data_IF_547071748649
#
_entry.id   IF_547071748649
#
_cell.length_a   1.000
_cell.length_b   1.000
_cell.length_c   1.000
_cell.angle_alpha   90.00
_cell.angle_beta   90.00
_cell.angle_gamma   90.00
#
_symmetry.space_group_name_H-M   'P 1'
#
loop_
_entity.id
_entity.type
_entity.pdbx_description
1 polymer ?
#
# COMPACT_ATOMS: atom_id res chain seq x y z
N UNK A 1 -9.11 16.44 33.66
CA UNK A 1 -8.95 16.57 32.13
C UNK A 1 -7.49 15.86 31.65
N UNK A 2 -7.28 14.44 32.09
CA UNK A 2 -6.10 13.77 31.31
C UNK A 2 -6.63 12.49 31.02
N UNK A 3 -7.63 11.99 31.09
CA UNK A 3 -8.41 10.96 30.33
C UNK A 3 -8.34 11.12 28.87
N UNK A 4 -8.67 11.99 28.21
CA UNK A 4 -8.14 11.82 26.65
C UNK A 4 -6.71 11.96 26.20
N UNK A 5 -5.95 12.64 26.85
CA UNK A 5 -4.49 12.63 26.38
C UNK A 5 -3.98 11.34 27.09
N UNK A 6 -3.99 10.87 28.40
CA UNK A 6 -3.50 9.00 28.74
C UNK A 6 -4.36 8.33 27.29
N UNK A 7 -5.26 8.35 27.06
CA UNK A 7 -5.85 7.55 25.74
C UNK A 7 -4.99 7.68 24.42
N UNK A 8 -5.30 9.00 23.83
CA UNK A 8 -4.19 9.33 23.07
C UNK A 8 -2.87 8.68 22.81
N UNK A 9 -2.18 8.67 23.96
CA UNK A 9 -0.54 8.04 24.66
C UNK A 9 -0.48 6.83 24.24
N UNK A 10 -1.59 6.23 24.91
CA UNK A 10 -1.77 4.87 25.26
C UNK A 10 -1.78 3.91 23.40
N UNK A 11 -2.52 4.86 22.97
CA UNK A 11 -3.15 4.90 21.22
C UNK A 11 -2.40 4.82 20.35
N UNK A 12 -1.30 5.47 20.83
CA UNK A 12 0.02 5.77 19.75
C UNK A 12 0.99 4.59 19.86
N UNK A 13 1.10 4.70 21.13
CA UNK A 13 2.14 3.23 21.81
C UNK A 13 1.65 1.90 20.90
N UNK A 14 0.39 1.54 21.04
CA UNK A 14 -0.25 0.85 20.17
C UNK A 14 0.14 0.39 18.85
N UNK A 15 -0.23 1.87 18.64
CA UNK A 15 -0.05 1.95 16.77
C UNK A 15 1.16 1.99 16.33
N UNK A 16 2.00 2.00 17.02
CA UNK A 16 3.40 2.02 16.86
C UNK A 16 3.87 0.73 16.79
N UNK A 17 3.47 0.13 17.78
CA UNK A 17 3.84 -1.46 17.59
C UNK A 17 2.70 -2.28 17.14
N UNK A 18 1.35 -1.87 16.29
CA UNK A 18 1.15 -2.74 15.27
C UNK A 18 1.21 -2.36 14.10
N UNK A 19 1.90 -0.69 13.62
CA UNK A 19 2.67 -0.90 12.25
C UNK A 19 3.87 -1.97 12.23
N UNK A 20 4.88 -2.25 13.29
CA UNK A 20 5.87 -3.07 13.24
C UNK A 20 5.21 -4.39 12.76
N UNK A 21 3.94 -5.36 13.60
CA UNK A 21 3.94 -6.11 13.01
C UNK A 21 2.88 -6.12 11.51
N UNK A 22 2.53 -5.32 11.16
CA UNK A 22 1.40 -4.83 9.95
C UNK A 22 3.03 -4.62 8.54
N UNK A 23 3.89 -4.69 8.95
CA UNK A 23 5.05 -4.82 8.16
C UNK A 23 4.97 -6.19 7.36
N UNK A 24 6.11 -7.18 9.24
CA UNK A 24 5.62 -8.52 8.72
C UNK A 24 4.29 -9.21 8.12
N UNK A 25 3.25 -8.99 8.17
CA UNK A 25 2.12 -9.13 7.68
C UNK A 25 2.14 -8.96 6.29
N UNK A 26 2.64 -7.80 5.95
CA UNK A 26 2.34 -7.08 4.45
C UNK A 26 3.62 -8.07 3.80
N UNK A 27 4.34 -8.07 4.39
CA UNK A 27 5.76 -8.98 3.96
C UNK A 27 4.86 -10.72 3.25
N UNK A 28 4.43 -10.71 4.43
CA UNK A 28 3.91 -12.18 4.28
C UNK A 28 2.59 -11.90 2.73
N UNK A 29 1.83 -11.30 3.13
CA UNK A 29 1.05 -11.26 2.11
C UNK A 29 1.56 -11.37 0.40
N UNK A 30 2.79 -10.08 0.33
CA UNK A 30 3.60 -10.07 -0.97
C UNK A 30 4.11 -11.59 -1.42
N UNK A 31 4.77 -12.07 -0.76
CA UNK A 31 5.18 -13.37 -0.52
C UNK A 31 4.24 -14.33 -1.22
N UNK A 32 3.26 -14.13 -1.02
CA UNK A 32 2.01 -15.30 -1.18
C UNK A 32 1.73 -14.68 -2.35
N UNK A 33 1.57 -13.22 -2.33
CA UNK A 33 0.88 -13.08 -4.00
C UNK A 33 1.80 -13.49 -4.78
N UNK A 34 3.33 -13.58 -4.52
CA UNK A 34 4.49 -13.47 -5.68
C UNK A 34 4.25 -14.96 -5.75
N UNK A 35 4.68 -15.90 -4.74
CA UNK A 35 4.34 -17.40 -5.19
C UNK A 35 3.15 -18.00 -5.87
N UNK A 36 2.08 -17.63 -6.20
CA UNK A 36 0.82 -17.83 -6.40
C UNK A 36 1.01 -17.51 -7.85
N UNK A 37 1.54 -16.35 -7.96
CA UNK A 37 1.66 -15.45 -9.50
C UNK A 37 2.32 -16.95 -10.16
N UNK A 38 3.74 -17.04 -9.72
CA UNK A 38 4.54 -18.45 -10.52
C UNK A 38 3.88 -19.63 -10.26
N UNK A 39 3.18 -20.29 -9.42
CA UNK A 39 2.65 -21.55 -9.77
C UNK A 39 1.38 -21.54 -10.32
N UNK A 40 1.02 -20.40 -10.64
CA UNK A 40 -0.33 -20.02 -11.67
C UNK A 40 0.55 -20.24 -13.36
N UNK A 41 1.28 -19.83 -13.22
CA UNK A 41 2.03 -19.75 -14.41
C UNK A 41 2.69 -21.15 -14.90
N UNK A 42 3.04 -21.43 -13.97
CA UNK A 42 3.44 -23.17 -14.23
C UNK A 42 2.32 -24.02 -14.38
N UNK A 43 1.26 -24.09 -14.00
CA UNK A 43 0.27 -24.60 -13.94
C UNK A 43 -0.31 -24.63 -15.63
N UNK A 44 -0.07 -23.04 -15.96
CA UNK A 44 -0.72 -22.93 -17.40
C UNK A 44 0.49 -23.10 -18.20
N UNK A 45 1.40 -23.33 -18.18
CA UNK A 45 2.82 -23.87 -18.85
C UNK A 45 2.55 -25.12 -19.16
N UNK A 46 1.87 -26.03 -18.05
CA UNK A 46 1.89 -27.30 -18.23
C UNK A 46 0.63 -27.91 -19.43
N UNK A 47 -0.51 -27.00 -18.86
CA UNK A 47 -1.51 -27.30 -19.90
C UNK A 47 -1.10 -26.86 -21.05
N UNK A 48 -0.71 -26.04 -21.37
CA UNK A 48 -0.47 -25.96 -22.84
C UNK A 48 0.44 -26.53 -23.16
N UNK A 49 1.07 -26.84 -22.87
CA UNK A 49 2.45 -27.93 -23.77
C UNK A 49 1.59 -29.58 -23.33
N UNK A 50 0.81 -29.75 -22.77
CA UNK A 50 -0.30 -30.74 -22.99
C UNK A 50 -1.45 -30.76 -23.92
N UNK A 51 -1.69 -29.92 -23.94
CA UNK A 51 -2.87 -29.60 -24.86
C UNK A 51 -2.68 -28.84 -26.19
N UNK A 52 -1.48 -29.05 -26.54
CA UNK A 52 -0.74 -28.25 -27.86
C UNK A 52 -1.54 -26.89 -28.36
N UNK A 53 -2.02 -26.32 -26.97
CA UNK A 53 -2.70 -24.68 -27.68
C UNK A 53 -1.48 -24.42 -28.22
N UNK A 54 -1.83 -23.08 -28.93
CA UNK A 54 -1.28 -22.32 -29.89
C UNK A 54 -0.65 -21.35 -28.80
N UNK A 55 0.80 -20.98 -28.87
CA UNK A 55 1.35 -20.38 -28.13
C UNK A 55 1.16 -18.35 -27.97
N UNK A 56 0.44 -18.44 -28.98
CA UNK A 56 -0.13 -16.84 -29.05
C UNK A 56 -1.21 -16.42 -28.25
N UNK A 57 -2.00 -17.42 -27.88
CA UNK A 57 -2.88 -17.10 -26.47
C UNK A 57 -2.41 -16.72 -25.49
N UNK A 58 -1.50 -16.96 -25.14
CA UNK A 58 -1.42 -16.46 -23.36
C UNK A 58 -0.36 -14.97 -23.78
N UNK A 59 -0.62 -13.85 -23.92
CA UNK A 59 0.09 -12.56 -24.41
C UNK A 59 0.65 -12.11 -22.39
N UNK A 60 -0.16 -12.43 -21.86
CA UNK A 60 -0.16 -12.00 -20.89
C UNK A 60 0.94 -12.83 -19.64
N UNK A 61 1.51 -13.84 -20.06
CA UNK A 61 2.52 -14.73 -19.59
C UNK A 61 3.54 -13.73 -18.84
N UNK A 62 4.46 -13.37 -19.98
CA UNK A 62 5.48 -12.12 -19.59
C UNK A 62 4.96 -11.88 -18.86
N UNK A 63 4.45 -10.21 -18.79
CA UNK A 63 3.88 -9.29 -17.38
C UNK A 63 3.33 -10.09 -16.08
N UNK A 64 2.49 -11.55 -16.27
CA UNK A 64 2.96 -12.26 -15.05
C UNK A 64 4.10 -12.82 -14.56
N UNK A 65 5.00 -13.37 -14.83
CA UNK A 65 6.32 -13.54 -14.60
C UNK A 65 7.17 -12.62 -14.24
N UNK A 66 7.22 -11.42 -14.89
CA UNK A 66 7.63 -10.04 -14.34
C UNK A 66 6.80 -9.67 -12.84
N UNK A 67 5.98 -9.57 -12.86
CA UNK A 67 4.98 -9.16 -11.40
C UNK A 67 5.16 -10.49 -10.57
N UNK A 68 5.11 -11.31 -10.56
CA UNK A 68 5.77 -12.55 -9.50
C UNK A 68 6.98 -12.11 -8.92
N UNK A 69 8.17 -12.16 -9.71
CA UNK A 69 9.27 -11.69 -9.28
C UNK A 69 9.31 -10.36 -8.41
N UNK A 70 8.65 -9.66 -9.16
CA UNK A 70 8.42 -8.05 -8.68
C UNK A 70 7.74 -7.91 -7.31
N UNK A 71 6.79 -8.71 -6.78
CA UNK A 71 6.46 -8.91 -5.66
C UNK A 71 7.23 -9.94 -4.32
N UNK A 72 7.59 -10.65 -4.75
CA UNK A 72 9.02 -11.12 -4.32
C UNK A 72 10.19 -10.26 -3.75
N UNK A 73 10.33 -9.58 -4.90
CA UNK A 73 11.67 -8.52 -4.77
C UNK A 73 10.99 -7.63 -3.66
N UNK A 74 10.21 -6.64 -4.44
CA UNK A 74 9.74 -5.76 -3.04
C UNK A 74 9.07 -6.60 -1.42
N UNK A 75 8.83 -7.59 -1.59
CA UNK A 75 8.56 -8.61 -0.51
C UNK A 75 10.25 -8.65 0.91
N UNK A 76 11.06 -8.98 -0.03
CA UNK A 76 12.59 -8.95 0.66
C UNK A 76 12.87 -7.51 1.11
N UNK A 77 12.67 -6.86 -0.07
CA UNK A 77 13.09 -5.33 -0.33
C UNK A 77 12.66 -4.64 1.24
N UNK A 78 11.37 -4.56 1.37
CA UNK A 78 10.32 -4.29 2.84
C UNK A 78 10.96 -4.94 3.91
N UNK A 79 11.40 -6.58 3.81
CA UNK A 79 11.67 -7.22 5.02
C UNK A 79 13.41 -6.70 5.58
N UNK A 80 13.95 -5.98 4.47
CA UNK A 80 15.28 -5.60 4.64
C UNK A 80 15.55 -4.24 4.84
N UNK A 81 14.85 -3.63 4.89
CA UNK A 81 14.34 -1.50 4.86
C UNK A 81 15.12 -1.08 3.26
N UNK A 82 15.70 -1.84 2.90
CA UNK A 82 16.30 -1.27 1.95
C UNK A 82 15.25 -1.00 0.51
N UNK A 83 14.55 -1.40 0.58
CA UNK A 83 13.58 -0.86 -0.51
C UNK A 83 12.36 -0.22 -0.06
N UNK A 84 12.19 -0.14 1.79
CA UNK A 84 11.34 1.01 2.55
C UNK A 84 12.45 2.21 2.14
N UNK A 85 13.50 2.51 1.95
CA UNK A 85 14.30 3.72 2.27
C UNK A 85 14.31 3.98 1.05
N UNK A 86 14.72 3.30 -0.11
CA UNK A 86 14.08 3.84 -1.43
C UNK A 86 12.91 4.49 -2.10
N UNK A 87 11.95 3.81 -1.68
CA UNK A 87 10.58 4.63 -1.70
C UNK A 87 10.49 5.53 -1.08
N UNK A 88 10.81 5.44 0.13
CA UNK A 88 10.73 6.84 0.94
C UNK A 88 11.82 8.14 0.29
N UNK A 89 13.18 7.83 -0.50
CA UNK A 89 13.89 8.70 -1.24
C UNK A 89 13.16 9.36 -2.21
N UNK A 90 12.60 8.12 -2.82
CA UNK A 90 12.18 8.73 -4.28
C UNK A 90 10.61 9.34 -4.46
N UNK A 91 9.57 9.13 -2.92
CA UNK A 91 8.85 9.20 -3.51
C UNK A 91 8.51 10.44 -2.42
N UNK A 92 9.29 11.19 -1.55
CA UNK A 92 9.00 11.89 -0.90
C UNK A 92 9.50 13.48 -1.17
N UNK A 93 9.67 13.65 -2.65
CA UNK A 93 9.30 14.68 -3.64
C UNK A 93 7.90 15.42 -3.81
N UNK A 94 6.99 13.44 -3.84
CA UNK A 94 5.73 14.09 -4.23
C UNK A 94 5.07 14.37 -2.87
N UNK A 95 4.29 15.63 -3.58
CA UNK A 95 2.96 16.16 -2.32
C UNK A 95 2.28 15.20 -1.67
N UNK A 96 2.85 14.39 -0.98
CA UNK A 96 1.97 13.61 -0.06
C UNK A 96 0.95 14.27 0.38
N UNK A 97 -0.44 13.68 0.70
CA UNK A 97 -1.30 13.64 1.21
C UNK A 97 -2.26 15.27 0.91
N UNK A 98 -2.58 14.99 -0.04
CA UNK A 98 -3.66 15.88 -0.49
C UNK A 98 -4.73 16.10 0.23
N UNK A 99 -5.14 14.94 1.36
CA UNK A 99 -6.06 15.22 2.44
C UNK A 99 -5.71 16.41 3.33
N UNK A 100 -4.55 16.64 3.19
CA UNK A 100 -4.40 18.06 4.43
C UNK A 100 -4.78 19.09 3.59
N UNK A 101 -4.16 18.92 2.05
CA UNK A 101 -5.07 20.19 0.94
C UNK A 101 -6.59 20.45 0.95
N UNK A 102 -7.06 19.15 1.22
CA UNK A 102 -8.67 19.25 1.14
C UNK A 102 -9.59 19.79 2.51
N UNK A 103 -8.37 19.72 3.89
CA UNK A 103 -8.85 19.60 4.96
C UNK A 103 -8.84 21.10 5.55
N UNK A 104 -7.64 21.94 4.60
CA UNK A 104 -7.36 23.75 4.41
C UNK A 104 -8.23 24.00 3.33
N UNK A 105 -9.22 23.05 2.62
CA UNK A 105 -9.94 23.90 1.75
C UNK A 105 -10.70 25.55 1.78
N UNK A 106 -10.96 25.65 3.05
CA UNK A 106 -11.50 26.54 3.41
C UNK A 106 -10.19 27.85 3.55
N UNK A 107 -9.10 27.45 3.85
CA UNK A 107 -8.21 28.54 4.06
C UNK A 107 -8.12 29.02 5.99
N UNK A 108 -8.77 27.90 6.20
CA UNK A 108 -9.41 28.31 7.79
C UNK A 108 -8.39 27.83 9.17
N UNK A 109 -7.53 26.91 8.15
CA UNK A 109 -6.28 26.40 9.05
C UNK A 109 -4.84 27.15 9.29
N UNK A 110 -4.34 27.58 10.14
CA UNK A 110 -3.07 28.27 9.87
C UNK A 110 -2.02 27.18 9.17
N UNK A 111 -0.97 27.64 8.33
CA UNK A 111 0.02 26.53 7.82
C UNK A 111 0.67 26.23 9.09
N UNK A 112 0.96 27.17 9.95
CA UNK A 112 1.76 26.56 11.10
C UNK A 112 0.97 25.10 11.70
N UNK A 113 0.07 25.09 11.79
CA UNK A 113 -0.83 23.82 13.18
C UNK A 113 -0.83 22.82 11.40
N UNK A 114 -1.02 22.60 10.00
CA UNK A 114 -1.08 22.28 9.22
C UNK A 114 -0.15 21.20 9.12
N UNK A 115 0.76 21.86 9.28
CA UNK A 115 2.51 21.18 9.21
C UNK A 115 2.85 20.10 10.36
N UNK A 116 2.18 20.56 12.02
CA UNK A 116 2.19 19.62 12.75
C UNK A 116 1.90 18.51 12.85
N UNK A 117 0.35 18.14 12.01
CA UNK A 117 -0.03 16.78 12.02
C UNK A 117 0.68 16.33 10.21
N UNK A 118 1.40 16.69 9.87
CA UNK A 118 2.10 16.31 8.36
C UNK A 118 3.49 15.83 8.87
N UNK A 119 3.76 16.32 9.85
CA UNK A 119 5.12 15.83 10.06
C UNK A 119 4.97 15.16 11.77
N UNK A 120 5.01 14.06 12.30
CA UNK A 120 5.62 13.06 13.48
C UNK A 120 6.40 13.24 14.25
N UNK A 121 7.35 13.89 13.49
CA UNK A 121 8.73 14.61 14.38
C UNK A 121 8.12 16.25 14.53
N UNK A 122 7.42 16.98 13.88
CA UNK A 122 7.11 18.15 14.64
C UNK A 122 6.03 18.06 15.46
N UNK A 123 5.03 16.80 15.72
CA UNK A 123 3.84 17.05 16.63
C UNK A 123 4.42 17.18 18.09
N UNK A 124 3.49 18.24 18.24
CA UNK A 124 4.08 18.67 19.98
C UNK A 124 2.86 17.78 20.72
N UNK A 125 1.54 17.65 20.37
CA UNK A 125 0.38 16.82 21.47
C UNK A 125 0.33 15.35 20.74
N UNK A 126 -0.47 14.66 21.88
CA UNK A 126 -0.68 13.30 21.52
C UNK A 126 -1.39 13.05 20.65
N UNK A 127 -2.64 13.98 20.69
CA UNK A 127 -3.72 13.71 19.27
C UNK A 127 -3.21 14.11 18.35
N UNK A 128 -2.21 15.06 17.96
CA UNK A 128 -1.82 14.92 16.99
C UNK A 128 -0.65 13.99 15.90
N UNK A 129 0.00 13.42 16.84
CA UNK A 129 0.34 11.66 16.45
C UNK A 129 -0.79 10.91 16.40
N UNK A 130 -1.66 10.98 16.69
CA UNK A 130 -3.08 10.02 16.52
C UNK A 130 -3.80 10.39 15.41
N UNK A 131 -3.65 11.19 14.95
CA UNK A 131 -4.19 11.78 13.65
C UNK A 131 -3.48 11.53 12.65
N UNK A 132 -2.04 11.65 12.47
CA UNK A 132 -0.80 10.88 11.46
C UNK A 132 -1.02 9.30 11.73
N UNK A 133 -1.38 8.52 12.72
CA UNK A 133 -1.37 7.29 12.60
C UNK A 133 -2.46 6.50 12.07
N UNK A 134 -3.84 7.52 12.28
CA UNK A 134 -4.90 7.15 11.53
C UNK A 134 -4.53 7.34 9.68
N UNK A 135 -3.97 8.84 9.56
CA UNK A 135 -3.99 8.74 8.20
C UNK A 135 -2.84 7.67 7.29
N UNK A 136 -2.03 7.25 8.24
CA UNK A 136 -0.81 6.25 7.99
C UNK A 136 -1.70 5.26 7.76
N UNK A 137 -2.52 4.66 8.26
CA UNK A 137 -3.39 3.56 8.26
C UNK A 137 -4.55 3.31 7.02
N UNK A 138 -5.21 4.48 7.00
CA UNK A 138 -5.39 4.82 5.18
C UNK A 138 -4.34 4.51 4.38
N UNK A 139 -3.43 5.13 4.48
CA UNK A 139 -2.21 5.28 3.35
C UNK A 139 -1.99 3.46 3.38
N UNK A 140 -1.57 3.03 4.44
CA UNK A 140 -1.20 1.76 4.10
C UNK A 140 -2.56 1.03 3.44
N UNK A 141 -3.81 1.21 4.15
CA UNK A 141 -5.01 0.15 3.51
C UNK A 141 -4.93 0.21 1.95
N UNK A 142 -5.45 1.05 1.45
CA UNK A 142 -5.39 2.02 -0.06
C UNK A 142 -4.20 1.34 -0.83
N UNK A 143 -2.79 1.29 -0.30
CA UNK A 143 -2.21 0.58 -0.84
C UNK A 143 -2.30 -0.55 -0.95
N UNK A 144 -2.51 -1.21 -0.12
CA UNK A 144 -2.65 -2.66 0.14
C UNK A 144 -3.48 -3.21 -1.02
N UNK A 145 -4.68 -2.20 -1.18
CA UNK A 145 -5.94 -2.21 -1.78
C UNK A 145 -5.44 -2.45 -3.24
N UNK A 146 -4.70 -1.28 -3.51
CA UNK A 146 -4.28 -0.84 -5.26
C UNK A 146 -3.08 -2.25 -5.33
N UNK A 147 -2.15 -2.75 -4.75
CA UNK A 147 -1.24 -4.14 -4.89
C UNK A 147 -2.01 -5.33 -5.38
N UNK A 148 -2.60 -5.28 -4.32
CA UNK A 148 -4.49 -6.68 -4.70
C UNK A 148 -5.30 -6.40 -5.83
N UNK A 149 -5.68 -5.15 -6.74
CA UNK A 149 -6.35 -4.74 -7.04
C UNK A 149 -5.28 -4.85 -8.71
N UNK A 150 -4.10 -4.49 -8.90
CA UNK A 150 -3.10 -4.96 -9.89
C UNK A 150 -3.15 -6.34 -10.25
N UNK A 151 -3.22 -7.37 -9.23
CA UNK A 151 -2.80 -8.44 -8.93
C UNK A 151 -3.98 -9.13 -9.68
N UNK A 152 -4.84 -8.94 -9.28
CA UNK A 152 -6.24 -9.54 -9.31
C UNK A 152 -6.47 -9.17 -11.42
N UNK A 153 -6.07 -8.60 -11.40
CA UNK A 153 -6.39 -7.75 -12.70
C UNK A 153 -5.93 -8.67 -13.57
N UNK A 154 -4.63 -9.25 -13.78
CA UNK A 154 -3.58 -9.56 -14.37
C UNK A 154 -3.54 -10.81 -14.39
N UNK A 155 -3.94 -11.83 -13.48
CA UNK A 155 -3.86 -12.79 -12.77
C UNK A 155 -5.54 -14.01 -13.10
N UNK A 156 -6.64 -12.71 -13.77
CA UNK A 156 -7.65 -13.15 -14.10
C UNK A 156 -7.88 -13.81 -15.35
N UNK A 157 -7.78 -15.42 -15.68
CA UNK A 157 -7.48 -15.48 -17.05
C UNK A 157 -8.56 -15.75 -17.43
N UNK A 158 -9.33 -16.05 -16.86
CA UNK A 158 -10.89 -16.23 -17.60
C UNK A 158 -12.05 -15.39 -17.03
N UNK A 159 -12.37 -14.53 -17.55
CA UNK A 159 -13.53 -13.69 -17.60
C UNK A 159 -13.64 -13.06 -16.87
N UNK A 160 -13.21 -11.70 -15.94
CA UNK A 160 -13.02 -10.56 -15.20
C UNK A 160 -14.94 -10.84 -15.10
N UNK A 161 -15.36 -11.25 -13.64
CA UNK A 161 -16.60 -11.70 -13.75
C UNK A 161 -17.74 -10.07 -13.30
N UNK A 162 -16.78 -9.43 -13.05
CA UNK A 162 -17.54 -8.08 -13.29
C UNK A 162 -16.55 -6.77 -13.14
N UNK A 163 -15.84 -6.65 -14.38
CA UNK A 163 -15.06 -5.92 -14.92
C UNK A 163 -15.35 -4.23 -13.90
N UNK A 164 -16.38 -4.32 -14.04
CA UNK A 164 -16.73 -2.78 -13.57
C UNK A 164 -16.65 -2.81 -12.01
N UNK A 165 -16.53 -4.08 -11.73
CA UNK A 165 -16.02 -3.90 -9.97
C UNK A 165 -14.06 -3.99 -9.42
N UNK A 166 -13.79 -4.46 -10.61
CA UNK A 166 -12.31 -4.39 -10.34
C UNK A 166 -11.81 -2.87 -10.73
N UNK A 167 -12.55 -2.25 -12.40
CA UNK A 167 -12.08 -0.96 -12.20
C UNK A 167 -12.85 0.05 -10.98
N UNK A 168 -13.74 -0.13 -10.81
CA UNK A 168 -13.98 0.52 -9.34
C UNK A 168 -13.31 0.93 -8.27
N UNK A 169 -12.70 -0.82 -7.91
CA UNK A 169 -11.70 -1.05 -7.05
C UNK A 169 -10.11 -0.52 -7.10
N UNK A 170 -9.76 -0.44 -8.20
CA UNK A 170 -8.77 -0.05 -8.83
C UNK A 170 -8.78 1.65 -8.86
N UNK A 171 -9.60 2.29 -9.33
CA UNK A 171 -10.11 4.05 -8.89
C UNK A 171 -10.17 4.34 -7.46
N UNK A 172 -10.96 3.45 -6.55
CA UNK A 172 -10.97 3.95 -5.71
C UNK A 172 -9.74 3.40 -4.53
N UNK A 173 -8.72 2.81 -5.36
CA UNK A 173 -7.73 2.22 -4.17
C UNK A 173 -6.52 3.76 -5.18
N UNK A 174 -6.47 3.65 -6.02
CA UNK A 174 -5.42 5.13 -6.95
C UNK A 174 -5.96 6.33 -6.11
N UNK A 175 -7.57 6.82 -6.10
CA UNK A 175 -7.69 7.78 -5.45
C UNK A 175 -7.24 7.68 -3.50
N UNK A 176 -7.50 6.83 -3.28
CA UNK A 176 -7.31 6.86 -2.16
C UNK A 176 -5.50 7.19 -1.40
N UNK A 177 -5.30 6.24 -2.44
CA UNK A 177 -3.76 6.39 -2.14
C UNK A 177 -2.84 7.69 -2.35
N UNK A 178 -3.55 8.55 -3.82
CA UNK A 178 -3.43 10.25 -3.78
C UNK A 178 -3.93 10.70 -2.22
N UNK A 179 -4.88 10.64 -1.98
CA UNK A 179 -5.05 11.62 -0.94
C UNK A 179 -4.73 11.53 0.60
N UNK A 180 -4.47 10.48 1.02
CA UNK A 180 -3.68 10.26 1.93
C UNK A 180 -2.19 9.72 1.78
N UNK A 181 -1.62 9.61 0.57
CA UNK A 181 -0.27 9.83 0.71
C UNK A 181 0.01 8.15 0.03
N UNK A 182 1.32 8.01 -0.95
CA UNK A 182 1.83 6.99 -0.54
C UNK A 182 2.75 6.27 -0.12
N UNK A 183 3.33 7.31 0.95
CA UNK A 183 4.76 7.03 1.61
C UNK A 183 4.48 6.78 2.94
N UNK A 184 3.01 7.44 3.70
CA UNK A 184 2.67 7.99 4.72
C UNK A 184 2.97 7.14 6.07
N UNK A 185 2.75 5.46 5.29
CA UNK A 185 2.92 4.49 6.35
C UNK A 185 4.61 4.22 6.49
N UNK A 186 5.34 3.86 5.86
CA UNK A 186 6.42 3.40 5.39
C UNK A 186 7.22 3.91 6.16
N UNK A 187 7.17 4.83 6.74
CA UNK A 187 8.72 5.25 7.56
C UNK A 187 8.12 4.56 9.17
N UNK A 188 7.06 3.96 9.21
CA UNK A 188 6.58 3.07 10.77
C UNK A 188 7.22 1.62 10.44
N UNK A 189 7.30 1.28 8.87
CA UNK A 189 7.98 0.02 8.54
C UNK A 189 9.65 0.23 8.51
N UNK A 190 10.40 1.06 9.06
CA UNK A 190 11.56 0.77 9.49
C UNK A 190 12.18 0.56 11.02
#
# INVERSE_FOLDING_TARGET
MNGVENWCTQFNLFMLTFFIFLKYIFVLIMFSVGFLTLYKIRGIYLRTRQEKIDPEEDRLKKPRLVLGFFYIFMAFGILFDFFTYFLIIVLDPLPDRFVFLFINFNGDLDPYISNRFENIEKCKYPHEKTIYYSIALCSFFFTLNLILSIWYLINNNRVISNPRKVMYNTIYSVSGTILFGCTTFLPFFL
#
